data_IF_261998858466
#
_entry.id   IF_261998858466
#
_cell.length_a   1.000
_cell.length_b   1.000
_cell.length_c   1.000
_cell.angle_alpha   90.00
_cell.angle_beta   90.00
_cell.angle_gamma   90.00
#
_symmetry.space_group_name_H-M   'P 1'
#
loop_
_entity.id
_entity.type
_entity.pdbx_description
1 polymer ?
#
# COMPACT_ATOMS: atom_id res chain seq x y z
N UNK A 1 18.47 18.24 0.22
CA UNK A 1 16.94 17.75 0.56
C UNK A 1 17.38 16.56 1.17
N UNK A 2 17.19 16.81 2.05
CA UNK A 2 17.25 15.15 3.50
C UNK A 2 15.90 14.42 3.50
N UNK A 3 15.93 13.21 2.82
CA UNK A 3 14.74 12.03 3.76
C UNK A 3 15.21 12.09 4.52
N UNK A 4 14.30 12.52 5.92
CA UNK A 4 14.48 11.62 7.16
C UNK A 4 13.66 10.60 6.67
N UNK A 5 14.27 9.28 6.54
CA UNK A 5 12.99 7.87 7.16
C UNK A 5 12.43 7.85 8.51
N UNK A 6 11.60 8.51 9.22
CA UNK A 6 11.41 8.37 10.20
C UNK A 6 11.03 7.19 10.69
N UNK A 7 11.39 6.58 11.78
CA UNK A 7 11.56 4.91 12.14
C UNK A 7 10.16 4.39 11.82
N UNK A 8 10.43 3.13 11.60
CA UNK A 8 9.30 2.32 11.47
C UNK A 8 9.07 1.63 13.14
N UNK A 9 9.68 2.45 14.19
CA UNK A 9 9.15 1.90 15.14
C UNK A 9 7.76 2.10 15.92
N UNK A 10 6.96 3.06 15.48
CA UNK A 10 5.46 3.28 15.20
C UNK A 10 4.18 2.34 14.84
N UNK A 11 5.23 1.11 14.38
CA UNK A 11 4.46 0.24 13.89
C UNK A 11 3.93 -1.26 14.59
N UNK A 12 4.27 -1.20 15.63
CA UNK A 12 3.96 -2.33 16.57
C UNK A 12 3.98 -2.25 18.11
N UNK A 13 2.56 -1.43 18.54
CA UNK A 13 2.22 -0.43 19.77
C UNK A 13 0.90 -0.63 20.14
N UNK A 14 0.15 -1.17 20.91
CA UNK A 14 -1.44 -1.30 21.15
C UNK A 14 -1.72 0.46 20.61
N UNK A 15 -2.93 0.38 20.28
CA UNK A 15 -3.37 1.25 19.64
C UNK A 15 -3.96 2.20 20.69
N UNK A 16 -3.54 3.64 20.93
CA UNK A 16 -3.39 5.14 21.36
C UNK A 16 -3.54 6.17 20.82
N UNK A 17 -4.61 6.89 21.20
CA UNK A 17 -5.05 8.22 21.05
C UNK A 17 -3.47 9.40 20.37
N UNK A 18 -2.39 8.95 20.94
CA UNK A 18 -1.11 9.74 20.69
C UNK A 18 -0.57 9.30 19.57
N UNK A 19 -1.09 8.26 18.87
CA UNK A 19 -0.23 8.08 17.34
C UNK A 19 -1.59 8.32 15.92
N UNK A 20 -2.28 8.76 16.77
CA UNK A 20 -3.31 9.55 15.10
C UNK A 20 -2.63 10.15 13.95
N UNK A 21 -1.87 10.66 14.17
CA UNK A 21 -0.99 11.67 12.92
C UNK A 21 0.07 11.04 12.32
N UNK A 22 0.82 9.50 13.51
CA UNK A 22 1.60 8.72 12.89
C UNK A 22 0.79 8.07 11.63
N UNK A 23 -0.72 7.33 11.92
CA UNK A 23 -1.70 6.12 11.60
C UNK A 23 -1.93 7.01 10.22
N UNK A 24 -2.11 8.34 9.91
CA UNK A 24 -2.57 9.07 8.96
C UNK A 24 -1.65 8.78 8.13
N UNK A 25 -0.14 9.55 8.69
CA UNK A 25 1.07 9.41 7.58
C UNK A 25 1.24 7.76 7.10
N UNK A 26 0.94 7.01 8.06
CA UNK A 26 1.21 5.72 7.15
C UNK A 26 -0.48 5.10 6.43
N UNK A 27 -1.09 5.61 6.24
CA UNK A 27 -2.57 5.81 5.79
C UNK A 27 -1.99 6.34 4.15
N UNK A 28 -1.36 7.85 4.29
CA UNK A 28 -1.24 8.30 3.15
C UNK A 28 0.07 8.17 2.53
N UNK A 29 1.13 7.50 3.12
CA UNK A 29 2.26 7.10 2.30
C UNK A 29 1.83 5.45 1.51
N UNK A 30 1.14 4.72 2.28
CA UNK A 30 0.87 3.03 1.98
C UNK A 30 -0.46 2.86 1.36
N UNK A 31 -1.39 3.96 1.13
CA UNK A 31 -2.60 3.37 0.46
C UNK A 31 -2.65 4.54 -0.21
N UNK A 32 -3.17 5.93 0.41
CA UNK A 32 -3.36 6.39 -0.71
C UNK A 32 -2.73 6.80 -1.66
N UNK A 33 -1.31 6.88 -1.33
CA UNK A 33 0.05 7.37 -2.25
C UNK A 33 0.01 6.22 -2.95
N UNK A 34 -0.03 4.83 -2.95
CA UNK A 34 -0.31 4.09 -4.14
C UNK A 34 -1.74 3.93 -4.83
N UNK A 35 -2.18 4.28 -4.45
CA UNK A 35 -3.86 4.54 -5.54
C UNK A 35 -3.42 6.10 -6.55
N UNK A 36 -2.90 6.78 -5.78
CA UNK A 36 -2.44 8.31 -6.13
C UNK A 36 -1.70 7.75 -7.73
N UNK A 37 -0.77 7.12 -8.04
CA UNK A 37 0.29 6.79 -8.73
C UNK A 37 -0.17 5.71 -9.37
N UNK A 38 -1.21 5.28 -8.98
CA UNK A 38 -1.88 3.83 -10.12
C UNK A 38 -3.11 4.92 -10.82
N UNK A 39 -3.77 6.18 -10.67
CA UNK A 39 -4.62 6.82 -10.82
C UNK A 39 -3.69 7.81 -11.46
N UNK A 40 -2.37 8.39 -11.74
CA UNK A 40 -1.77 9.19 -12.51
C UNK A 40 -0.94 8.24 -13.34
N UNK A 41 -0.20 6.82 -13.80
CA UNK A 41 0.02 5.96 -14.55
C UNK A 41 -1.03 5.12 -15.09
N UNK A 42 -1.75 4.36 -14.61
CA UNK A 42 -2.99 3.71 -15.78
C UNK A 42 -3.32 4.06 -16.91
N UNK A 43 -3.77 5.68 -16.85
CA UNK A 43 -3.93 5.95 -18.25
C UNK A 43 -2.73 5.44 -19.51
N UNK A 44 -1.72 6.01 -19.10
CA UNK A 44 -1.01 5.80 -19.91
C UNK A 44 -0.77 3.96 -20.50
N UNK A 45 -0.55 3.80 -19.29
CA UNK A 45 -0.68 1.90 -19.39
C UNK A 45 -1.45 1.53 -20.31
N UNK A 46 -2.99 1.96 -20.07
CA UNK A 46 -3.70 1.60 -21.09
C UNK A 46 -4.18 1.86 -22.47
N UNK A 47 -3.24 3.14 -22.58
CA UNK A 47 -3.10 3.58 -24.20
C UNK A 47 -2.28 2.88 -24.69
N UNK A 48 -0.75 2.88 -24.09
CA UNK A 48 0.17 1.64 -24.57
C UNK A 48 0.04 0.18 -24.90
N UNK A 49 -1.29 -0.30 -24.12
CA UNK A 49 -1.60 -1.90 -23.72
C UNK A 49 -0.45 -2.69 -23.39
N UNK A 50 0.28 -1.87 -22.11
CA UNK A 50 1.92 -2.41 -21.57
C UNK A 50 2.15 -1.67 -20.49
N UNK A 51 2.84 -2.29 -19.34
CA UNK A 51 2.99 -1.61 -18.29
C UNK A 51 3.52 -2.24 -17.10
N UNK A 52 4.18 -1.94 -15.85
CA UNK A 52 3.72 -2.99 -14.83
C UNK A 52 3.92 -2.08 -13.39
N UNK A 53 3.25 -2.40 -12.87
CA UNK A 53 3.27 -1.64 -11.22
C UNK A 53 3.28 -2.04 -10.45
N UNK A 54 4.43 -2.43 -9.44
CA UNK A 54 4.95 -3.67 -8.43
C UNK A 54 5.32 -2.33 -7.30
N UNK A 55 4.10 -3.08 -6.29
CA UNK A 55 4.03 -2.15 -4.99
C UNK A 55 4.91 -3.78 -4.27
N UNK A 56 5.37 -2.91 -3.03
CA UNK A 56 6.02 -3.53 -1.52
C UNK A 56 5.13 -4.02 -0.91
N UNK A 57 5.09 -4.74 -0.55
CA UNK A 57 3.73 -5.85 0.75
C UNK A 57 5.14 -5.93 1.77
N UNK A 58 4.13 -6.38 2.54
CA UNK A 58 4.64 -7.36 3.92
C UNK A 58 3.56 -9.04 3.98
N UNK A 59 4.67 -9.47 4.76
CA UNK A 59 3.62 -10.99 5.09
C UNK A 59 2.51 -10.32 6.36
N UNK A 60 2.34 -9.15 6.78
CA UNK A 60 1.62 -8.92 7.51
C UNK A 60 0.53 -8.53 6.99
N UNK A 61 0.24 -8.48 5.13
CA UNK A 61 -0.74 -8.38 4.42
C UNK A 61 -1.55 -9.61 3.97
N UNK A 62 -1.27 -10.92 4.91
CA UNK A 62 -1.67 -12.31 5.08
C UNK A 62 -1.88 -12.62 6.09
N UNK A 63 -1.01 -12.16 7.16
CA UNK A 63 -1.33 -12.81 9.24
C UNK A 63 -1.40 -11.20 9.85
N UNK A 64 -1.91 -11.92 10.77
CA UNK A 64 -2.51 -10.18 11.70
C UNK A 64 -1.09 -10.26 13.14
N UNK A 65 -0.62 -9.76 13.59
CA UNK A 65 0.14 -10.05 14.09
C UNK A 65 -0.70 -9.09 15.52
N UNK A 66 0.08 -9.70 17.21
CA UNK A 66 -0.04 -8.90 18.17
C UNK A 66 -0.21 -7.61 18.05
N UNK A 67 -0.32 -6.26 18.59
CA UNK A 67 0.29 -5.09 18.92
C UNK A 67 0.30 -4.14 17.39
N UNK A 68 -0.27 -4.74 16.37
CA UNK A 68 0.09 -4.54 14.67
C UNK A 68 -0.97 -4.56 14.29
N UNK A 69 -2.17 -3.92 15.08
CA UNK A 69 -3.99 -3.99 14.16
C UNK A 69 -3.20 -2.74 12.80
N UNK A 70 -2.64 -1.73 13.12
CA UNK A 70 -2.74 -0.28 12.17
C UNK A 70 -1.69 -0.97 10.61
N UNK A 71 -0.79 -1.58 11.76
CA UNK A 71 0.23 -1.84 10.49
C UNK A 71 -0.35 -3.23 9.51
N UNK A 72 -1.08 -3.79 10.08
CA UNK A 72 -1.47 -5.27 9.21
C UNK A 72 -2.93 -4.67 8.24
N UNK A 73 -3.64 -3.52 9.35
CA UNK A 73 -4.96 -2.92 7.94
C UNK A 73 -4.00 -2.49 6.85
N UNK A 74 -3.22 -1.63 6.72
CA UNK A 74 -2.58 -0.94 6.08
C UNK A 74 -2.09 -1.99 4.72
N UNK A 75 -1.26 -3.10 5.41
CA UNK A 75 -1.12 -4.05 4.81
C UNK A 75 -1.82 -4.97 3.75
N UNK A 76 -2.75 -4.76 4.41
CA UNK A 76 -4.15 -5.88 3.83
C UNK A 76 -5.05 -5.04 2.59
N UNK A 77 -4.90 -3.05 3.04
CA UNK A 77 -5.24 -2.36 2.18
C UNK A 77 -4.01 -2.60 0.91
N UNK A 78 -3.14 -2.45 0.95
CA UNK A 78 -2.22 -2.29 0.06
C UNK A 78 -2.15 -3.36 -0.91
N UNK A 79 -2.24 -5.05 -0.19
CA UNK A 79 -2.62 -6.54 -1.33
C UNK A 79 -4.20 -6.26 -1.82
N UNK A 80 -5.16 -5.23 -1.67
CA UNK A 80 -6.31 -4.90 -2.05
C UNK A 80 -6.07 -4.43 -3.25
N UNK A 81 -5.51 -3.13 -3.69
CA UNK A 81 -4.55 -1.85 -3.90
C UNK A 81 -4.40 -2.73 -5.17
N UNK A 82 -3.51 -3.71 -5.34
CA UNK A 82 -2.98 -4.73 -6.33
C UNK A 82 -4.11 -4.96 -6.86
N UNK A 83 -5.01 -5.25 -6.26
CA UNK A 83 -6.14 -6.20 -6.98
C UNK A 83 -6.98 -5.11 -8.16
N UNK A 84 -7.20 -3.63 -7.72
CA UNK A 84 -7.53 -2.70 -8.77
C UNK A 84 -6.91 -2.33 -10.07
N UNK A 85 -5.74 -2.75 -9.91
CA UNK A 85 -4.36 -3.04 -11.19
C UNK A 85 -5.59 -3.76 -11.97
N UNK A 86 -5.93 -5.37 -12.29
CA UNK A 86 -6.01 -6.25 -12.11
C UNK A 86 -7.30 -6.19 -13.13
N UNK A 87 -8.49 -5.27 -12.67
CA UNK A 87 -9.61 -4.66 -13.21
C UNK A 87 -9.28 -3.71 -14.16
N UNK A 88 -8.37 -3.03 -14.32
CA UNK A 88 -7.90 -1.93 -15.80
C UNK A 88 -7.16 -2.23 -16.83
N UNK A 89 -6.74 -3.38 -17.09
CA UNK A 89 -5.60 -3.76 -17.85
C UNK A 89 -5.30 -5.10 -18.40
N UNK A 90 -6.92 -6.11 -18.35
CA UNK A 90 -7.32 -7.53 -18.51
C UNK A 90 -6.51 -8.54 -17.76
N UNK A 91 -6.92 -9.47 -17.60
CA UNK A 91 -6.32 -10.58 -17.44
C UNK A 91 -5.22 -11.38 -17.18
N UNK A 92 -4.47 -11.16 -18.31
CA UNK A 92 -3.20 -11.46 -18.70
C UNK A 92 -1.82 -10.67 -17.59
N UNK A 93 -2.07 -9.45 -16.80
CA UNK A 93 -1.07 -8.74 -15.88
C UNK A 93 -1.22 -9.44 -14.41
N UNK A 94 -2.29 -10.66 -14.27
CA UNK A 94 -1.95 -10.93 -13.01
C UNK A 94 -1.29 -11.73 -12.47
N UNK A 95 -0.11 -10.91 -10.83
CA UNK A 95 0.40 -11.45 -10.22
C UNK A 95 0.33 -12.83 -10.00
N UNK A 96 1.52 -13.96 -10.20
CA UNK A 96 1.46 -14.84 -9.66
C UNK A 96 1.84 -14.34 -7.99
N UNK A 97 0.60 -14.93 -7.12
CA UNK A 97 0.93 -14.96 -5.70
C UNK A 97 2.00 -16.54 -5.34
#
# INVERSE_FOLDING_TARGET
>A
MRFEIRNLNGLIRIVRREQIDEWNMMIDMNSRGILYGIAADLPAMREHKSGHIINLSSIAGHNVYPDSTVYCAIRHAVKADEYEIYGGVGEKNRPMI
#
